data_IF_106563495454
#
_entry.id   IF_106563495454
#
_cell.length_a   1.000
_cell.length_b   1.000
_cell.length_c   1.000
_cell.angle_alpha   90.00
_cell.angle_beta   90.00
_cell.angle_gamma   90.00
#
_symmetry.space_group_name_H-M   'P 1'
#
loop_
_entity.id
_entity.type
_entity.pdbx_description
1 polymer ?
#
# COMPACT_ATOMS: atom_id res chain seq x y z
N UNK A 1 5.86 -6.52 14.31
CA UNK A 1 7.35 -5.97 14.33
C UNK A 1 6.79 -4.29 14.03
N UNK A 2 6.12 -4.04 13.08
CA UNK A 2 5.61 -2.69 12.88
C UNK A 2 4.37 -2.18 13.58
N UNK A 3 4.13 -2.98 14.52
CA UNK A 3 3.35 -2.67 15.84
C UNK A 3 3.53 -2.27 16.53
N UNK A 4 5.42 -3.18 17.12
CA UNK A 4 6.46 -2.16 18.10
C UNK A 4 6.94 -0.92 18.21
N UNK A 5 7.35 -0.70 16.43
CA UNK A 5 7.89 0.51 16.18
C UNK A 5 6.84 1.33 16.41
N UNK A 6 5.71 1.21 16.17
CA UNK A 6 4.23 2.01 15.96
C UNK A 6 4.17 2.82 17.59
N UNK A 7 4.47 2.00 18.54
CA UNK A 7 4.08 1.96 19.82
C UNK A 7 5.45 2.50 20.60
N UNK A 8 7.36 2.52 20.43
CA UNK A 8 7.52 2.76 20.48
C UNK A 8 8.63 4.32 20.21
N UNK A 9 8.30 4.00 18.88
CA UNK A 9 8.75 5.31 18.33
C UNK A 9 8.09 6.55 18.28
N UNK A 10 7.64 8.02 18.01
CA UNK A 10 7.13 8.49 18.16
C UNK A 10 6.83 9.32 16.31
N UNK A 11 7.86 8.64 15.70
CA UNK A 11 7.83 8.89 14.56
C UNK A 11 8.52 8.02 13.64
N UNK A 12 8.02 7.59 12.72
CA UNK A 12 8.37 6.23 11.48
C UNK A 12 8.91 7.15 10.46
N UNK A 13 10.14 6.88 9.42
CA UNK A 13 10.52 7.64 8.55
C UNK A 13 10.52 5.99 7.76
N UNK A 14 9.80 5.94 6.78
CA UNK A 14 9.69 4.82 5.54
C UNK A 14 10.01 5.76 4.18
N UNK A 15 11.27 5.25 3.58
CA UNK A 15 11.55 5.99 2.18
C UNK A 15 10.64 4.93 1.46
N UNK A 16 10.57 6.15 0.57
CA UNK A 16 9.86 5.22 -0.97
C UNK A 16 10.33 4.19 -1.51
N UNK A 17 10.22 2.65 -1.81
CA UNK A 17 10.72 1.93 -2.72
C UNK A 17 9.77 1.38 -4.10
N UNK A 18 10.12 0.79 -5.05
CA UNK A 18 9.99 0.71 -5.67
C UNK A 18 10.28 -1.02 -6.60
N UNK A 19 11.23 -1.32 -5.77
CA UNK A 19 12.00 -2.74 -6.59
C UNK A 19 12.70 -3.23 -5.48
N UNK A 20 13.21 -4.27 -5.53
CA UNK A 20 14.32 -5.22 -4.77
C UNK A 20 15.46 -4.29 -4.15
N UNK A 21 15.90 -3.63 -5.64
CA UNK A 21 17.15 -3.11 -5.41
C UNK A 21 17.01 -1.70 -4.69
N UNK A 22 16.23 -0.47 -4.78
CA UNK A 22 16.27 0.48 -3.85
C UNK A 22 15.84 0.17 -2.15
N UNK A 23 15.11 -0.83 -2.37
CA UNK A 23 14.65 -1.43 -1.21
C UNK A 23 16.19 -1.64 -0.24
N UNK A 24 16.52 -2.86 -0.88
CA UNK A 24 17.93 -2.92 -0.33
C UNK A 24 18.80 -1.39 -0.16
N UNK A 25 18.84 -0.86 -0.90
CA UNK A 25 19.68 0.03 -0.92
C UNK A 25 19.18 0.82 0.56
N UNK A 26 18.14 1.10 0.25
CA UNK A 26 17.22 2.12 1.93
C UNK A 26 17.59 0.97 3.10
N UNK A 27 17.29 -0.33 2.97
CA UNK A 27 18.05 -1.40 3.86
C UNK A 27 19.12 -0.59 4.50
N UNK A 28 20.33 -0.92 3.69
CA UNK A 28 21.37 -0.93 4.11
C UNK A 28 22.04 0.50 4.25
N UNK A 29 20.94 1.44 4.01
CA UNK A 29 21.60 2.75 4.86
C UNK A 29 20.77 3.17 6.05
N UNK A 30 20.34 1.70 6.52
CA UNK A 30 20.05 1.76 8.21
C UNK A 30 18.79 2.26 8.37
N UNK A 31 17.48 2.05 7.20
CA UNK A 31 16.14 2.45 7.51
C UNK A 31 15.80 1.36 8.25
N UNK A 32 14.76 1.60 9.66
CA UNK A 32 13.84 0.23 9.73
C UNK A 32 12.55 0.11 9.67
N UNK A 33 11.64 0.73 8.89
CA UNK A 33 10.80 0.35 7.83
C UNK A 33 10.87 1.14 6.58
N UNK A 34 10.31 0.82 5.54
CA UNK A 34 10.13 0.76 4.01
C UNK A 34 8.57 0.79 3.22
N UNK A 35 8.17 2.17 2.39
CA UNK A 35 7.11 2.03 1.71
C UNK A 35 7.29 1.79 0.78
N UNK A 36 6.51 1.03 -0.24
CA UNK A 36 6.51 0.25 -1.69
C UNK A 36 5.10 1.43 -2.26
N UNK A 37 6.20 1.86 -2.85
CA UNK A 37 5.11 2.84 -3.53
C UNK A 37 4.37 2.43 -5.24
N UNK A 38 3.32 2.87 -5.16
CA UNK A 38 2.59 2.47 -6.75
C UNK A 38 2.92 3.38 -7.89
N UNK A 39 3.26 4.57 -7.60
CA UNK A 39 3.40 5.48 -8.16
C UNK A 39 5.27 5.50 -8.88
N UNK A 40 5.99 4.73 -8.11
CA UNK A 40 7.56 4.21 -8.46
C UNK A 40 7.45 3.03 -8.96
N UNK A 41 6.64 2.02 -8.53
CA UNK A 41 6.12 0.66 -9.33
C UNK A 41 5.95 0.99 -10.91
N UNK A 42 4.90 1.61 -11.23
CA UNK A 42 4.22 2.03 -12.38
C UNK A 42 5.36 2.64 -13.31
N UNK A 43 6.13 4.03 -12.38
CA UNK A 43 7.15 4.17 -13.21
C UNK A 43 8.37 3.19 -13.17
N UNK A 44 9.13 2.33 -12.77
CA UNK A 44 10.08 1.76 -12.83
C UNK A 44 9.44 0.54 -13.70
N UNK A 45 8.47 -0.38 -13.19
CA UNK A 45 7.90 -1.76 -14.18
C UNK A 45 7.66 -1.33 -15.63
N UNK A 46 6.53 -0.41 -15.81
CA UNK A 46 5.61 -0.26 -17.02
C UNK A 46 6.07 1.42 -17.67
N UNK A 47 6.96 2.22 -17.39
CA UNK A 47 7.05 3.61 -17.70
C UNK A 47 6.29 4.16 -18.54
N UNK A 48 5.08 3.96 -17.33
CA UNK A 48 4.04 4.51 -16.94
C UNK A 48 3.59 5.59 -16.03
N UNK A 49 2.48 6.21 -15.90
CA UNK A 49 1.99 7.31 -15.19
C UNK A 49 0.95 6.40 -13.85
N UNK A 50 1.07 7.34 -12.89
CA UNK A 50 0.03 6.26 -11.87
C UNK A 50 -1.20 6.82 -12.34
N UNK A 51 -2.20 6.07 -13.20
CA UNK A 51 -2.96 6.26 -13.15
C UNK A 51 -4.39 5.30 -13.46
N UNK A 52 -3.76 4.47 -12.46
CA UNK A 52 -4.39 2.92 -12.05
C UNK A 52 -4.58 1.67 -13.26
N UNK A 53 -3.36 2.04 -13.78
CA UNK A 53 -2.84 1.10 -15.10
C UNK A 53 -2.33 -0.34 -14.45
N UNK A 54 -1.10 -0.25 -13.58
CA UNK A 54 -0.79 -1.29 -12.70
C UNK A 54 -1.83 -2.28 -12.46
N UNK A 55 -2.14 -3.48 -12.57
CA UNK A 55 -2.62 -4.45 -12.02
C UNK A 55 -2.49 -4.80 -10.36
N UNK A 56 -3.17 -5.26 -9.34
CA UNK A 56 -3.38 -5.68 -8.27
C UNK A 56 -2.11 -7.10 -8.24
N UNK A 57 -2.12 -8.44 -9.27
CA UNK A 57 -1.05 -9.33 -9.46
C UNK A 57 0.58 -8.21 -9.71
N UNK A 58 0.81 -7.83 -10.63
CA UNK A 58 1.85 -6.94 -10.22
C UNK A 58 2.09 -6.95 -9.06
N UNK A 59 2.00 -5.44 -8.64
CA UNK A 59 1.74 -5.28 -7.37
C UNK A 59 2.25 -6.15 -6.59
N UNK A 60 1.49 -6.85 -5.96
CA UNK A 60 1.79 -7.99 -5.21
C UNK A 60 2.84 -8.74 -5.74
N UNK A 61 3.11 -9.05 -6.86
CA UNK A 61 4.06 -10.12 -7.41
C UNK A 61 5.72 -8.90 -6.98
N UNK A 62 6.01 -7.46 -7.27
CA UNK A 62 6.42 -6.40 -6.92
C UNK A 62 7.11 -6.51 -4.91
N UNK A 63 6.03 -6.46 -4.43
CA UNK A 63 5.72 -6.32 -2.91
C UNK A 63 6.52 -7.68 -2.45
N UNK A 64 6.03 -8.97 -2.83
CA UNK A 64 7.23 -10.22 -2.47
C UNK A 64 8.30 -9.74 -2.71
N UNK A 65 8.43 -9.75 -3.96
CA UNK A 65 10.38 -9.54 -4.11
C UNK A 65 11.05 -8.45 -3.17
N UNK A 66 10.41 -7.36 -3.14
CA UNK A 66 11.11 -6.58 -2.20
C UNK A 66 11.01 -7.00 -0.53
N UNK A 67 9.96 -7.55 -0.02
CA UNK A 67 10.36 -8.25 0.97
C UNK A 67 11.28 -9.18 1.11
N UNK A 68 11.23 -10.01 0.32
CA UNK A 68 12.31 -10.84 0.04
C UNK A 68 13.41 -10.71 0.35
N UNK A 69 13.74 -9.17 -0.41
CA UNK A 69 15.26 -8.54 -0.56
C UNK A 69 15.85 -7.75 1.05
N UNK A 70 14.73 -7.26 1.50
CA UNK A 70 14.49 -6.40 2.66
C UNK A 70 14.96 -7.72 4.37
N UNK A 71 14.83 -9.08 4.17
CA UNK A 71 15.22 -9.69 5.12
C UNK A 71 14.44 -9.03 6.60
N UNK A 72 12.97 -8.91 6.91
CA UNK A 72 12.92 -8.87 7.98
C UNK A 72 12.55 -7.30 8.12
N UNK A 73 13.00 -6.35 7.10
CA UNK A 73 12.37 -4.96 7.89
C UNK A 73 10.99 -4.69 7.10
N UNK A 74 10.01 -4.30 8.19
CA UNK A 74 8.54 -4.00 7.72
C UNK A 74 8.62 -3.26 6.58
N UNK A 75 7.65 -3.35 5.87
CA UNK A 75 6.96 -3.12 4.60
C UNK A 75 5.94 -2.47 4.55
N UNK A 76 5.51 -1.26 4.82
CA UNK A 76 4.24 -0.91 3.85
C UNK A 76 3.87 -0.61 2.87
N UNK A 77 2.78 -1.17 2.01
CA UNK A 77 2.48 -1.02 0.69
C UNK A 77 1.00 -0.68 0.11
N UNK A 78 2.08 0.31 -0.88
CA UNK A 78 0.28 0.54 -1.26
C UNK A 78 -0.28 -0.25 -2.06
N UNK A 79 -2.00 0.14 -1.67
CA UNK A 79 -3.09 -1.27 -2.32
C UNK A 79 -3.76 -0.31 -2.96
N UNK A 80 -3.34 0.86 -3.55
CA UNK A 80 -4.17 1.75 -4.31
C UNK A 80 -5.82 1.64 -3.44
N UNK A 81 -6.78 1.96 -4.39
CA UNK A 81 -8.18 1.80 -3.65
C UNK A 81 -8.60 -0.25 -4.15
N UNK A 82 -7.42 -0.51 -4.06
CA UNK A 82 -8.47 -2.28 -3.70
C UNK A 82 -8.78 -3.04 -5.12
N UNK A 83 -8.41 -2.55 -6.31
CA UNK A 83 -8.68 -2.97 -7.31
C UNK A 83 -9.93 -3.55 -7.64
N UNK A 84 -11.47 -3.20 -7.03
CA UNK A 84 -12.25 -3.59 -7.15
C UNK A 84 -13.38 -3.21 -5.78
N UNK A 85 -14.35 -3.90 -5.84
CA UNK A 85 -15.22 -4.32 -4.49
C UNK A 85 -14.66 -5.22 -3.64
N UNK A 86 -15.67 -5.22 -2.43
CA UNK A 86 -15.28 -5.59 -1.18
C UNK A 86 -14.08 -7.41 -1.43
N UNK A 87 -14.97 -8.41 -2.58
CA UNK A 87 -14.10 -9.15 -3.08
C UNK A 87 -12.58 -9.17 -3.29
N UNK A 88 -12.47 -8.06 -4.10
CA UNK A 88 -10.98 -7.63 -4.56
C UNK A 88 -10.10 -6.75 -3.08
N UNK A 89 -10.77 -6.46 -2.97
CA UNK A 89 -10.16 -5.91 -1.36
C UNK A 89 -9.87 -7.11 -0.17
N UNK A 90 -10.95 -7.95 0.28
CA UNK A 90 -10.23 -9.55 0.82
C UNK A 90 -9.21 -9.96 0.02
N UNK A 91 -9.27 -10.08 -1.34
CA UNK A 91 -8.05 -11.19 -2.02
C UNK A 91 -6.90 -10.40 -1.55
N UNK A 92 -7.19 -9.07 -2.42
CA UNK A 92 -5.44 -8.31 -2.00
C UNK A 92 -4.89 -8.31 -1.09
N UNK A 93 -5.66 -7.90 0.30
CA UNK A 93 -5.57 -8.37 1.67
C UNK A 93 -4.98 -9.65 1.91
N UNK A 94 -5.26 -10.60 1.65
CA UNK A 94 -4.61 -11.71 1.99
C UNK A 94 -3.19 -12.39 1.03
N UNK A 95 -3.22 -12.01 -0.15
CA UNK A 95 -2.27 -11.83 -0.80
C UNK A 95 -0.72 -10.95 -0.20
N UNK A 96 -0.94 -9.67 -0.47
CA UNK A 96 -0.61 -8.64 1.03
C UNK A 96 0.26 -9.68 2.02
N UNK A 97 -0.61 -9.98 3.00
CA UNK A 97 -0.22 -10.82 4.04
C UNK A 97 0.48 -11.71 3.80
N UNK A 98 0.02 -12.55 3.14
CA UNK A 98 0.84 -14.00 2.44
C UNK A 98 2.43 -13.63 2.00
N UNK A 99 2.64 -12.11 1.19
CA UNK A 99 3.35 -11.69 0.96
C UNK A 99 4.86 -11.60 1.46
N UNK A 100 4.23 -11.03 2.70
CA UNK A 100 4.86 -10.67 4.17
C UNK A 100 5.35 -9.27 4.13
N UNK A 101 4.10 -8.67 3.50
CA UNK A 101 3.60 -7.22 4.06
C UNK A 101 3.27 -6.91 5.35
N UNK A 102 4.20 -6.14 5.92
CA UNK A 102 3.63 -5.70 7.41
C UNK A 102 2.38 -4.74 7.53
N UNK A 103 2.14 -3.95 6.74
CA UNK A 103 0.61 -3.18 6.40
C UNK A 103 0.34 -2.93 4.68
N UNK A 104 -0.62 -2.57 4.78
CA UNK A 104 -1.01 -2.15 3.18
C UNK A 104 -2.12 -0.85 3.52
N UNK A 105 -2.05 0.01 2.69
CA UNK A 105 -2.21 1.04 2.76
C UNK A 105 -3.81 0.94 1.31
N UNK A 106 -4.65 1.12 2.03
CA UNK A 106 -5.74 1.40 0.93
C UNK A 106 -6.78 3.06 1.08
N UNK A 107 -6.89 3.86 -0.24
CA UNK A 107 -7.42 4.75 -0.22
C UNK A 107 -8.83 4.93 -1.04
N UNK A 108 -9.71 5.29 -0.41
CA UNK A 108 -11.21 6.23 -1.18
C UNK A 108 -11.11 6.49 -2.65
N UNK A 109 -10.33 6.31 -3.13
CA UNK A 109 -10.43 7.12 -4.70
C UNK A 109 -11.68 5.74 -5.44
N UNK A 110 -12.03 6.97 -6.39
CA UNK A 110 -12.74 5.94 -7.59
C UNK A 110 -11.98 4.94 -8.74
N UNK A 111 -12.57 4.22 -8.94
CA UNK A 111 -11.57 3.38 -10.19
C UNK A 111 -11.99 3.93 -11.21
N UNK A 112 -10.90 4.29 -12.19
CA UNK A 112 -9.65 4.10 -11.97
C UNK A 112 -8.91 5.16 -10.89
N UNK A 113 -7.95 5.00 -9.86
CA UNK A 113 -7.33 6.25 -9.16
C UNK A 113 -6.38 7.22 -10.07
N UNK A 114 -6.07 8.31 -9.18
CA UNK A 114 -5.35 9.08 -9.68
C UNK A 114 -3.96 8.77 -8.49
N UNK A 115 -2.36 9.24 -8.94
CA UNK A 115 -1.43 10.00 -7.95
C UNK A 115 -2.44 10.59 -6.85
N UNK A 116 -2.05 10.78 -6.13
CA UNK A 116 -2.85 11.75 -4.82
C UNK A 116 -2.19 13.31 -4.58
N UNK A 117 -0.94 13.29 -5.77
CA UNK A 117 -1.11 15.11 -6.20
C UNK A 117 -1.49 15.68 -7.44
N UNK A 118 -1.99 14.53 -8.22
CA UNK A 118 -3.07 14.97 -9.56
C UNK A 118 -4.23 15.39 -8.99
N UNK A 119 -4.12 16.55 -9.90
CA UNK A 119 -5.88 17.20 -10.05
C UNK A 119 -6.72 16.28 -10.32
N UNK A 120 -8.58 16.31 -10.07
CA UNK A 120 -9.39 15.74 -10.66
C UNK A 120 -9.59 14.34 -10.40
N UNK A 121 -9.76 14.43 -8.75
CA UNK A 121 -9.51 13.31 -7.98
C UNK A 121 -10.88 13.33 -7.61
N UNK A 122 -11.57 11.56 -7.69
CA UNK A 122 -13.38 11.36 -7.03
C UNK A 122 -12.75 10.70 -6.02
N UNK A 123 -14.06 10.71 -4.96
CA UNK A 123 -13.55 9.82 -3.84
C UNK A 123 -14.78 9.49 -3.76
N UNK A 124 -14.70 7.77 -3.48
CA UNK A 124 -16.20 7.38 -3.23
C UNK A 124 -16.95 7.87 -1.96
N UNK A 125 -18.25 7.49 -1.94
CA UNK A 125 -18.82 7.86 -0.66
C UNK A 125 -18.00 7.39 0.42
N UNK A 126 -18.33 7.98 2.31
CA UNK A 126 -17.92 7.25 3.24
C UNK A 126 -18.43 5.91 3.22
N UNK A 127 -19.13 5.21 2.86
CA UNK A 127 -20.24 4.27 3.50
C UNK A 127 -19.52 2.95 2.47
N UNK A 128 -19.31 3.30 1.40
CA UNK A 128 -18.23 2.51 0.29
C UNK A 128 -16.91 2.21 0.75
N UNK A 129 -16.25 3.83 1.12
CA UNK A 129 -15.02 3.44 1.65
C UNK A 129 -14.95 2.59 2.97
N UNK A 130 -15.47 2.86 3.92
CA UNK A 130 -15.90 2.18 5.70
C UNK A 130 -16.22 0.54 5.43
N UNK A 131 -16.66 0.47 4.25
CA UNK A 131 -17.46 -0.68 4.29
C UNK A 131 -16.16 -1.64 3.16
N UNK A 132 -15.33 -1.15 2.71
CA UNK A 132 -13.84 -1.77 1.99
C UNK A 132 -12.91 -2.04 3.11
N UNK A 133 -13.00 -1.04 4.00
CA UNK A 133 -11.80 -1.24 5.25
C UNK A 133 -12.36 -1.96 6.24
N UNK A 134 -13.26 -1.84 6.04
CA UNK A 134 -13.90 -3.08 7.18
C UNK A 134 -13.96 -4.83 6.47
N UNK A 135 -14.13 -4.76 5.29
CA UNK A 135 -13.77 -6.07 4.67
C UNK A 135 -12.45 -6.70 4.79
N UNK A 136 -11.25 -5.43 4.41
CA UNK A 136 -9.90 -5.54 4.55
C UNK A 136 -9.30 -6.45 6.26
N UNK A 137 -10.04 -5.49 6.92
CA UNK A 137 -9.92 -5.76 8.30
C UNK A 137 -10.27 -7.48 8.44
N UNK A 138 -11.47 -7.77 8.19
CA UNK A 138 -12.03 -9.33 8.50
C UNK A 138 -11.05 -9.92 7.28
N UNK A 139 -10.27 -9.88 6.23
CA UNK A 139 -9.86 -10.65 5.55
C UNK A 139 -8.23 -11.36 5.57
N UNK A 140 -7.87 -10.08 6.78
CA UNK A 140 -6.61 -10.30 7.46
C UNK A 140 -6.50 -11.48 8.46
N UNK A 141 -5.60 -12.07 8.13
CA UNK A 141 -5.17 -14.15 9.26
C UNK A 141 -4.77 -13.27 10.28
N UNK A 142 -4.36 -12.59 10.84
CA UNK A 142 -3.05 -12.23 11.52
C UNK A 142 -3.43 -10.79 12.05
N UNK A 143 -3.75 -10.66 14.01
CA UNK A 143 -3.75 -8.77 14.12
C UNK A 143 -2.60 -8.32 13.49
N UNK A 144 -1.13 -8.46 13.67
CA UNK A 144 0.22 -8.17 13.07
C UNK A 144 0.21 -7.55 11.95
N UNK A 145 -0.59 -7.84 11.02
CA UNK A 145 -1.12 -6.97 9.53
C UNK A 145 -1.82 -6.06 9.61
N UNK A 146 -1.32 -5.00 9.33
CA UNK A 146 -1.88 -3.59 9.35
C UNK A 146 -2.74 -3.40 7.99
N UNK A 147 -3.63 -2.37 8.76
CA UNK A 147 -4.56 -1.72 7.27
C UNK A 147 -4.32 -0.57 7.72
N UNK A 148 -4.12 0.31 6.46
CA UNK A 148 -3.75 1.98 6.71
C UNK A 148 -4.95 2.32 5.57
N UNK A 149 -5.77 3.12 6.35
CA UNK A 149 -6.79 3.74 5.63
C UNK A 149 -6.32 5.16 5.01
N UNK A 150 -6.40 5.39 4.04
CA UNK A 150 -6.18 6.73 3.34
C UNK A 150 -7.19 7.52 2.75
N UNK A 151 -7.56 8.63 3.06
CA UNK A 151 -8.38 9.55 2.17
C UNK A 151 -7.45 10.97 1.49
N UNK A 152 -8.42 10.72 0.27
CA UNK A 152 -7.97 11.42 -1.04
C UNK A 152 -9.18 12.94 -0.92
N UNK A 153 -9.80 12.69 -0.20
CA UNK A 153 -11.33 14.04 0.43
C UNK A 153 -10.61 15.16 0.34
N UNK A 154 -9.73 15.46 1.30
CA UNK A 154 -9.19 17.16 0.93
C UNK A 154 -9.02 17.68 0.17
N UNK A 155 -8.52 16.70 -1.06
CA UNK A 155 -8.49 17.70 -2.54
C UNK A 155 -10.50 18.27 -3.44
N UNK A 156 -10.97 17.47 -2.59
CA UNK A 156 -12.28 16.76 -3.41
C UNK A 156 -13.79 17.66 -2.43
N UNK A 157 -13.63 17.77 -0.77
CA UNK A 157 -14.27 18.23 -0.34
C UNK A 157 -13.88 19.34 0.75
N UNK A 158 -12.45 19.88 0.85
CA UNK A 158 -12.24 20.61 1.91
C UNK A 158 -11.51 20.28 2.99
#
# INVERSE_FOLDING_TARGET
MLKSLLKKEKIIVAPGTYDALSASIAKQAGFKTLYMTGFGVSGALLAKPDIGLISASEMIARASQIVDAIDQVPLIADGDNGYGGVHNVSRLVRAYERAGVACIQLEDQVIPKRCGHMENKEVVDIDEATIKISAAVQSRTSNEFLIAARTDSRATHG
#
